data_IF_473918152468
#
_entry.id   IF_473918152468
#
_cell.length_a   1.000
_cell.length_b   1.000
_cell.length_c   1.000
_cell.angle_alpha   90.00
_cell.angle_beta   90.00
_cell.angle_gamma   90.00
#
_symmetry.space_group_name_H-M   'P 1'
#
loop_
_entity.id
_entity.type
_entity.pdbx_description
1 polymer ?
#
# COMPACT_ATOMS: atom_id res chain seq x y z
N UNK A 1 20.11 -39.22 47.87
CA UNK A 1 18.89 -38.71 47.53
C UNK A 1 18.36 -39.18 46.49
N UNK A 2 17.26 -40.41 46.25
CA UNK A 2 16.61 -41.15 45.41
C UNK A 2 15.41 -40.45 44.91
N UNK A 3 15.30 -39.74 43.75
CA UNK A 3 13.99 -39.49 43.12
C UNK A 3 12.95 -40.45 42.25
N UNK A 4 11.75 -40.65 43.27
CA UNK A 4 10.76 -41.23 42.94
C UNK A 4 10.03 -41.07 41.94
N UNK A 5 10.19 -41.49 40.74
CA UNK A 5 9.29 -41.02 39.82
C UNK A 5 8.19 -41.88 39.71
N UNK A 6 6.83 -41.47 39.70
CA UNK A 6 5.74 -41.72 40.38
C UNK A 6 4.86 -42.30 38.72
N UNK A 7 4.64 -43.46 38.36
CA UNK A 7 4.22 -43.51 37.49
C UNK A 7 2.77 -43.88 37.14
N UNK A 8 1.91 -42.80 38.10
CA UNK A 8 0.68 -43.09 38.24
C UNK A 8 0.47 -41.32 37.01
N UNK A 9 1.36 -40.55 36.96
CA UNK A 9 1.25 -38.69 36.49
C UNK A 9 1.49 -39.21 35.11
N UNK A 10 2.55 -40.19 34.41
CA UNK A 10 3.10 -40.64 33.06
C UNK A 10 1.71 -40.98 32.54
N UNK A 11 1.00 -41.74 32.72
CA UNK A 11 -0.43 -42.77 32.71
C UNK A 11 -1.46 -41.74 32.17
N UNK A 12 -1.62 -41.03 33.15
CA UNK A 12 -2.44 -39.56 33.37
C UNK A 12 -1.76 -38.38 31.72
N UNK A 13 -1.10 -38.29 31.81
CA UNK A 13 -0.60 -37.34 30.64
C UNK A 13 -0.80 -37.55 29.14
N UNK A 14 -0.41 -39.22 28.97
CA UNK A 14 -1.11 -40.39 28.01
C UNK A 14 -2.74 -40.46 27.39
N UNK A 15 -3.44 -40.62 28.78
CA UNK A 15 -4.90 -40.15 28.45
C UNK A 15 -5.08 -38.82 27.96
N UNK A 16 -4.67 -37.72 28.77
CA UNK A 16 -5.31 -36.71 28.40
C UNK A 16 -4.94 -36.12 26.94
N UNK A 17 -3.69 -36.74 26.44
CA UNK A 17 -3.23 -35.92 24.81
C UNK A 17 -3.58 -36.82 23.89
N UNK A 18 -4.17 -38.05 24.20
CA UNK A 18 -5.01 -39.26 23.35
C UNK A 18 -6.60 -38.63 23.21
N UNK A 19 -7.40 -38.07 24.22
CA UNK A 19 -8.39 -37.31 24.18
C UNK A 19 -8.70 -35.97 23.49
N UNK A 20 -7.43 -35.24 23.22
CA UNK A 20 -7.19 -34.07 22.60
C UNK A 20 -7.05 -34.18 21.21
N UNK A 21 -6.31 -35.60 20.92
CA UNK A 21 -6.19 -35.66 19.40
C UNK A 21 -7.48 -36.13 18.68
N UNK A 22 -8.49 -36.94 19.34
CA UNK A 22 -9.78 -37.42 19.06
C UNK A 22 -10.42 -35.98 18.82
N UNK A 23 -10.58 -35.40 19.66
CA UNK A 23 -11.68 -33.98 19.48
C UNK A 23 -11.13 -33.37 17.92
N UNK A 24 -9.86 -33.08 17.90
CA UNK A 24 -9.29 -32.46 17.15
C UNK A 24 -9.46 -33.03 15.51
N UNK A 25 -9.30 -34.26 15.82
CA UNK A 25 -9.93 -35.50 14.53
C UNK A 25 -11.25 -34.86 13.71
N UNK A 26 -12.16 -35.28 14.92
CA UNK A 26 -13.72 -35.03 14.94
C UNK A 26 -14.00 -33.50 14.42
N UNK A 27 -13.66 -32.44 14.53
CA UNK A 27 -13.56 -31.10 14.20
C UNK A 27 -13.23 -31.21 12.50
N UNK A 28 -12.37 -31.67 12.24
CA UNK A 28 -11.57 -31.84 11.31
C UNK A 28 -12.71 -32.11 9.82
N UNK A 29 -13.44 -33.14 10.63
CA UNK A 29 -14.57 -34.22 9.59
C UNK A 29 -15.40 -33.84 9.57
N UNK A 30 -16.19 -33.29 10.42
CA UNK A 30 -17.17 -31.77 10.56
C UNK A 30 -17.17 -30.84 9.47
N UNK A 31 -16.15 -29.91 9.46
CA UNK A 31 -15.89 -28.97 8.24
C UNK A 31 -15.69 -29.39 7.15
N UNK A 32 -15.26 -30.55 6.94
CA UNK A 32 -15.09 -31.49 5.34
C UNK A 32 -16.49 -31.84 4.89
N UNK A 33 -17.45 -32.10 5.81
CA UNK A 33 -18.87 -32.55 4.66
C UNK A 33 -19.74 -31.24 4.42
N UNK A 34 -19.03 -30.10 4.86
CA UNK A 34 -19.99 -28.78 4.42
C UNK A 34 -19.75 -28.19 2.91
N UNK A 35 -18.49 -28.40 2.62
CA UNK A 35 -18.14 -28.08 1.58
C UNK A 35 -17.90 -28.98 -0.36
N UNK A 36 -18.84 -30.08 0.07
CA UNK A 36 -19.02 -30.84 -1.00
C UNK A 36 -20.40 -31.20 -1.12
N UNK A 37 -21.28 -30.29 -1.64
CA UNK A 37 -22.39 -30.66 -2.09
C UNK A 37 -22.65 -30.01 -3.72
N UNK A 38 -22.57 -31.01 -4.80
CA UNK A 38 -22.47 -30.79 -6.04
C UNK A 38 -23.97 -30.58 -6.43
N UNK A 39 -24.21 -29.80 -7.58
CA UNK A 39 -25.28 -28.96 -7.87
C UNK A 39 -26.32 -29.35 -8.45
N UNK A 40 -27.25 -29.07 -9.36
CA UNK A 40 -28.36 -29.64 -9.79
C UNK A 40 -29.22 -28.30 -10.54
N UNK A 41 -28.79 -28.17 -11.74
CA UNK A 41 -29.57 -27.52 -12.94
C UNK A 41 -31.04 -28.28 -13.46
N UNK A 42 -31.64 -26.82 -13.76
CA UNK A 42 -32.68 -26.85 -14.86
C UNK A 42 -33.65 -25.62 -14.70
N UNK A 43 -32.87 -25.00 -16.03
CA UNK A 43 -33.89 -24.66 -17.31
C UNK A 43 -35.37 -24.92 -17.54
N UNK A 44 -35.57 -23.37 -17.91
CA UNK A 44 -36.60 -23.23 -18.73
C UNK A 44 -36.62 -21.64 -19.29
N UNK A 45 -36.43 -21.79 -20.97
CA UNK A 45 -36.63 -20.97 -21.48
C UNK A 45 -38.51 -21.04 -21.68
N UNK A 46 -38.93 -20.80 -22.19
CA UNK A 46 -39.54 -20.25 -24.00
C UNK A 46 -40.55 -19.25 -23.92
N UNK A 47 -39.72 -18.42 -25.66
CA UNK A 47 -41.04 -18.17 -26.25
C UNK A 47 -41.65 -16.57 -26.09
N UNK A 48 -41.11 -15.79 -26.61
CA UNK A 48 -41.65 -14.56 -27.99
C UNK A 48 -43.20 -14.25 -27.29
N UNK A 49 -43.18 -12.79 -27.48
CA UNK A 49 -44.74 -12.63 -28.70
C UNK A 49 -44.31 -11.08 -28.72
N UNK A 50 -44.84 -10.72 -30.15
CA UNK A 50 -44.34 -9.12 -30.56
C UNK A 50 -45.46 -8.77 -30.63
N UNK A 51 -45.39 -7.15 -29.71
CA UNK A 51 -46.69 -5.93 -30.50
C UNK A 51 -45.48 -4.49 -29.80
N UNK A 52 -45.24 -3.62 -31.20
CA UNK A 52 -45.25 -2.55 -31.36
C UNK A 52 -46.61 -1.76 -31.69
N UNK A 53 -47.19 -0.75 -31.27
CA UNK A 53 -46.52 0.58 -31.44
C UNK A 53 -46.57 1.81 -30.40
N UNK A 54 -46.17 2.84 -30.26
CA UNK A 54 -47.04 4.50 -30.44
C UNK A 54 -46.67 4.63 -28.70
N UNK A 55 -46.34 5.96 -28.41
CA UNK A 55 -45.72 6.93 -28.96
C UNK A 55 -45.21 7.95 -27.73
N UNK A 56 -43.66 7.96 -27.64
CA UNK A 56 -43.16 8.98 -27.01
C UNK A 56 -43.46 10.12 -27.45
N UNK A 57 -43.95 11.29 -27.17
CA UNK A 57 -43.67 12.77 -27.37
C UNK A 57 -42.28 12.80 -27.53
N UNK A 58 -42.42 14.30 -28.38
CA UNK A 58 -41.53 14.79 -29.18
C UNK A 58 -41.31 15.89 -27.81
N UNK A 59 -40.52 16.38 -27.70
CA UNK A 59 -39.46 17.90 -26.83
C UNK A 59 -38.12 17.84 -27.37
N UNK A 60 -38.22 18.40 -28.01
CA UNK A 60 -36.84 18.72 -28.22
C UNK A 60 -35.30 18.75 -28.33
N UNK A 61 -34.97 18.00 -29.65
CA UNK A 61 -33.53 18.68 -30.15
C UNK A 61 -33.05 19.67 -30.16
N UNK A 62 -32.12 19.89 -29.43
CA UNK A 62 -30.74 20.90 -29.58
C UNK A 62 -30.22 20.25 -29.92
N UNK A 63 -29.41 20.15 -31.45
CA UNK A 63 -28.32 19.58 -32.38
C UNK A 63 -26.94 21.17 -32.05
N UNK A 64 -25.70 21.11 -31.19
CA UNK A 64 -25.06 21.70 -32.03
C UNK A 64 -23.70 21.78 -30.90
N UNK A 65 -22.74 20.93 -31.21
CA UNK A 65 -21.28 20.98 -30.20
C UNK A 65 -20.24 19.93 -31.01
N UNK A 66 -19.80 20.31 -32.05
CA UNK A 66 -19.01 19.89 -32.80
C UNK A 66 -17.63 19.94 -31.87
N UNK A 67 -17.31 19.83 -30.52
CA UNK A 67 -16.24 19.64 -29.87
C UNK A 67 -15.44 18.42 -30.64
N UNK A 68 -14.42 19.00 -30.39
CA UNK A 68 -13.25 17.38 -30.88
C UNK A 68 -13.28 16.32 -30.12
N UNK A 69 -13.32 15.10 -30.45
CA UNK A 69 -13.48 13.85 -29.25
C UNK A 69 -11.86 14.33 -29.15
N UNK A 70 -11.58 14.99 -28.09
CA UNK A 70 -10.16 14.39 -27.40
C UNK A 70 -10.60 12.55 -26.44
N UNK A 71 -10.36 11.86 -26.89
CA UNK A 71 -10.04 10.76 -26.06
C UNK A 71 -10.35 11.02 -24.79
N UNK A 72 -11.36 11.17 -23.94
CA UNK A 72 -11.39 11.02 -22.86
C UNK A 72 -10.74 9.17 -21.78
N UNK A 73 -9.10 9.29 -22.28
CA UNK A 73 -8.52 8.31 -21.69
C UNK A 73 -8.50 8.78 -20.67
N UNK A 74 -9.47 8.30 -19.24
CA UNK A 74 -9.82 7.79 -18.21
C UNK A 74 -7.41 8.11 -17.39
N UNK A 75 -7.45 8.73 -16.80
CA UNK A 75 -6.59 8.94 -15.92
C UNK A 75 -5.78 7.27 -15.65
N UNK A 76 -4.58 7.02 -15.70
CA UNK A 76 -4.31 5.68 -16.09
C UNK A 76 -2.94 5.60 -14.97
N UNK A 77 -3.08 4.65 -14.15
CA UNK A 77 -1.42 4.90 -13.24
C UNK A 77 -0.81 3.76 -13.65
N UNK A 78 0.59 3.55 -13.29
CA UNK A 78 1.27 2.61 -13.79
C UNK A 78 2.24 2.31 -12.48
N UNK A 79 2.11 0.62 -12.20
CA UNK A 79 2.71 0.71 -10.96
C UNK A 79 4.18 -0.92 -10.94
N UNK A 80 5.02 -0.63 -11.04
CA UNK A 80 5.89 -1.32 -11.05
C UNK A 80 6.00 -2.70 -10.09
N UNK A 81 5.38 -3.71 -10.39
CA UNK A 81 5.28 -4.41 -9.13
C UNK A 81 6.88 -5.55 -9.29
N UNK A 82 7.54 -5.84 -8.06
CA UNK A 82 8.91 -6.89 -7.53
C UNK A 82 8.62 -7.76 -6.51
N UNK A 83 9.78 -8.48 -6.77
CA UNK A 83 9.96 -9.59 -5.65
C UNK A 83 8.82 -10.64 -5.58
N UNK A 84 8.49 -10.58 -4.02
CA UNK A 84 8.00 -12.57 -4.27
C UNK A 84 6.42 -12.13 -5.01
N UNK A 85 6.33 -11.91 -5.90
CA UNK A 85 4.48 -11.95 -6.67
C UNK A 85 4.89 -12.79 -7.51
N UNK A 86 3.81 -13.84 -8.34
CA UNK A 86 3.62 -14.80 -8.99
C UNK A 86 4.08 -13.95 -10.57
N UNK A 87 3.71 -12.99 -10.86
CA UNK A 87 4.26 -12.29 -12.21
C UNK A 87 5.07 -11.03 -11.69
N UNK A 88 6.60 -10.73 -12.09
CA UNK A 88 6.73 -9.14 -11.59
C UNK A 88 6.75 -8.98 -12.72
N UNK A 89 6.79 -7.23 -13.09
CA UNK A 89 6.39 -6.17 -14.04
C UNK A 89 5.83 -5.20 -13.64
N UNK A 90 5.36 -4.21 -15.01
CA UNK A 90 4.67 -3.05 -14.48
C UNK A 90 3.02 -3.78 -14.97
N UNK A 91 1.96 -2.69 -14.51
CA UNK A 91 0.80 -3.12 -14.68
C UNK A 91 0.19 -1.54 -14.66
N UNK A 92 -0.80 -1.63 -15.49
CA UNK A 92 -1.56 -0.29 -15.81
C UNK A 92 -3.01 -0.73 -14.82
N UNK A 93 -3.31 0.27 -14.23
CA UNK A 93 -4.26 0.27 -12.80
C UNK A 93 -4.79 1.67 -13.40
N UNK A 94 -6.07 1.47 -12.47
CA UNK A 94 -7.21 2.73 -12.19
C UNK A 94 -6.72 3.56 -10.98
N UNK A 95 -7.32 5.02 -10.96
CA UNK A 95 -7.18 5.67 -10.62
C UNK A 95 -7.55 5.60 -9.06
N UNK A 96 -7.10 5.74 -7.68
CA UNK A 96 -7.93 4.93 -6.81
C UNK A 96 -7.82 3.34 -6.21
N UNK A 97 -7.24 3.00 -7.09
CA UNK A 97 -6.87 1.10 -6.94
C UNK A 97 -5.74 1.33 -5.92
N UNK A 98 -5.95 -0.17 -4.98
CA UNK A 98 -5.02 -0.13 -3.72
C UNK A 98 -4.01 -1.09 -4.58
N UNK A 99 -2.80 -0.87 -3.91
CA UNK A 99 -1.74 -1.73 -3.55
C UNK A 99 -2.28 -3.68 -3.79
N UNK A 100 -3.38 -4.07 -2.75
CA UNK A 100 -3.92 -4.91 -3.21
C UNK A 100 -4.40 -5.81 -4.82
N UNK A 101 -4.59 -4.38 -5.77
CA UNK A 101 -5.02 -4.68 -6.68
C UNK A 101 -3.91 -4.70 -7.90
N UNK A 102 -2.80 -4.21 -7.42
CA UNK A 102 -1.91 -4.32 -8.02
C UNK A 102 -0.83 -5.95 -7.74
N UNK A 103 -0.78 -6.53 -6.89
CA UNK A 103 -0.48 -7.46 -6.33
C UNK A 103 -1.57 -8.47 -7.15
N UNK A 104 -2.87 -8.14 -7.09
CA UNK A 104 -4.08 -9.41 -7.90
C UNK A 104 -3.69 -9.44 -9.47
N UNK A 105 -3.30 -8.41 -10.12
CA UNK A 105 -2.57 -8.00 -11.14
C UNK A 105 -1.31 -8.26 -11.52
N UNK A 106 -0.67 -8.47 -10.60
CA UNK A 106 0.55 -9.53 -10.79
C UNK A 106 0.66 -11.14 -10.23
N UNK A 107 -0.71 -11.60 -10.49
CA UNK A 107 -1.24 -12.85 -9.99
C UNK A 107 -0.85 -13.50 -8.38
N UNK A 108 -1.12 -12.10 -7.72
CA UNK A 108 -0.72 -12.69 -6.76
C UNK A 108 0.38 -12.47 -5.40
N UNK A 109 0.17 -13.06 -4.28
CA UNK A 109 1.84 -13.39 -4.02
C UNK A 109 2.21 -14.90 -4.20
N UNK A 110 3.81 -14.81 -3.99
CA UNK A 110 4.23 -16.06 -4.46
C UNK A 110 4.24 -16.73 -3.20
N UNK A 111 4.63 -17.84 -3.21
CA UNK A 111 4.58 -19.08 -1.74
C UNK A 111 5.40 -18.77 -0.75
N UNK A 112 6.46 -17.72 -0.85
CA UNK A 112 7.32 -17.74 -0.17
C UNK A 112 7.65 -15.79 0.62
N UNK A 113 6.49 -15.13 -0.34
CA UNK A 113 6.80 -13.72 0.35
C UNK A 113 5.84 -13.74 1.40
N UNK A 114 6.35 -12.59 2.16
CA UNK A 114 6.21 -11.79 3.21
C UNK A 114 4.73 -11.14 3.16
N UNK A 115 3.55 -11.65 3.28
CA UNK A 115 2.04 -10.79 3.10
C UNK A 115 2.09 -9.70 4.23
N UNK A 116 2.63 -8.96 4.88
CA UNK A 116 3.51 -8.14 5.86
C UNK A 116 4.13 -7.01 5.24
N UNK A 117 5.26 -7.04 4.28
CA UNK A 117 6.21 -6.28 3.92
C UNK A 117 5.11 -5.61 3.03
N UNK A 118 3.91 -5.12 2.73
CA UNK A 118 3.40 -4.61 1.97
C UNK A 118 1.79 -3.80 2.38
N UNK A 119 1.73 -2.42 2.68
CA UNK A 119 0.20 -2.55 3.48
C UNK A 119 -0.55 -2.26 2.18
N UNK A 120 -1.35 -3.03 2.10
CA UNK A 120 -2.05 -3.64 0.63
C UNK A 120 -3.54 -2.51 0.87
N UNK A 121 -3.73 -1.64 2.43
CA UNK A 121 -4.85 -1.19 1.93
C UNK A 121 -4.53 0.16 1.09
N UNK A 122 -3.20 0.78 1.00
CA UNK A 122 -2.73 2.24 1.04
C UNK A 122 -3.61 2.11 -0.91
N UNK A 123 -3.69 3.74 -1.34
CA UNK A 123 -3.81 4.06 -2.33
C UNK A 123 -2.57 3.66 -3.69
N UNK A 124 -2.41 3.35 -4.25
CA UNK A 124 -1.14 3.35 -5.35
C UNK A 124 -0.99 4.82 -5.69
N UNK A 125 0.20 5.32 -6.28
CA UNK A 125 0.16 6.53 -6.79
C UNK A 125 0.92 5.82 -8.46
N UNK A 126 0.44 6.92 -9.52
CA UNK A 126 1.16 6.43 -10.59
C UNK A 126 3.14 6.67 -10.46
N UNK A 127 3.52 6.14 -11.59
CA UNK A 127 5.21 6.08 -11.42
C UNK A 127 6.16 4.80 -10.04
N UNK A 128 5.26 4.66 -8.95
CA UNK A 128 5.58 3.73 -7.83
C UNK A 128 6.14 2.18 -8.28
N UNK A 129 6.72 2.28 -7.46
CA UNK A 129 7.52 0.93 -7.02
C UNK A 129 6.91 -0.05 -6.22
N UNK A 130 6.10 -1.30 -6.25
CA UNK A 130 5.68 -2.07 -5.08
C UNK A 130 6.87 -3.55 -5.15
N UNK A 131 7.83 -3.19 -4.21
CA UNK A 131 8.12 -4.48 -3.93
C UNK A 131 7.93 -5.28 -2.71
N UNK A 132 7.64 -6.43 -2.91
CA UNK A 132 7.29 -7.98 -2.25
C UNK A 132 8.47 -8.03 -1.77
N UNK A 133 8.77 -8.59 -0.11
CA UNK A 133 9.59 -9.28 0.07
C UNK A 133 9.64 -10.57 0.32
N UNK A 134 10.51 -11.05 0.46
CA UNK A 134 10.54 -13.17 0.77
C UNK A 134 10.03 -12.63 2.43
N UNK A 135 9.61 -14.05 3.24
CA UNK A 135 9.60 -14.29 4.09
C UNK A 135 11.49 -14.34 4.85
N UNK A 136 12.02 -15.02 4.18
CA UNK A 136 13.58 -15.04 4.00
C UNK A 136 14.40 -13.56 4.35
N UNK A 137 13.69 -12.81 3.40
CA UNK A 137 14.64 -11.64 3.36
C UNK A 137 14.29 -10.69 4.45
N UNK A 138 12.82 -10.75 4.73
CA UNK A 138 11.95 -9.95 5.75
C UNK A 138 12.93 -10.52 7.19
N UNK A 139 12.73 -11.84 7.17
CA UNK A 139 13.66 -11.95 8.94
C UNK A 139 15.75 -12.02 8.85
N UNK A 140 15.69 -11.75 7.29
CA UNK A 140 17.06 -11.51 7.23
C UNK A 140 17.79 -9.76 7.53
N UNK A 141 16.47 -9.22 7.10
CA UNK A 141 16.59 -7.59 7.43
C UNK A 141 16.78 -7.40 8.98
N UNK A 142 17.84 -6.62 9.57
CA UNK A 142 17.62 -6.03 11.22
C UNK A 142 16.37 -5.60 11.53
N UNK A 143 15.75 -5.95 12.61
CA UNK A 143 14.59 -5.41 12.81
C UNK A 143 14.69 -3.86 13.16
N UNK A 144 14.29 -3.16 12.11
CA UNK A 144 14.51 -1.62 12.10
C UNK A 144 13.28 -1.40 13.28
N UNK A 145 13.66 -0.42 14.04
CA UNK A 145 12.60 0.32 15.32
C UNK A 145 11.24 0.40 14.22
N UNK A 146 10.17 -0.17 14.30
CA UNK A 146 8.59 0.47 13.64
C UNK A 146 8.53 1.59 13.57
N UNK A 147 9.42 2.59 12.87
CA UNK A 147 8.85 3.32 12.01
C UNK A 147 8.39 3.46 10.48
N UNK A 148 6.80 3.79 10.66
CA UNK A 148 6.13 3.69 9.46
C UNK A 148 6.26 3.89 8.42
N UNK A 149 6.69 3.02 6.96
CA UNK A 149 6.93 3.27 5.91
C UNK A 149 6.59 4.49 5.27
N UNK A 150 7.08 5.64 5.76
CA UNK A 150 7.22 6.79 4.17
C UNK A 150 8.56 6.52 3.58
N UNK A 151 8.04 5.83 2.43
CA UNK A 151 9.60 5.93 1.32
C UNK A 151 10.26 7.30 1.90
N UNK A 152 11.28 7.22 2.37
CA UNK A 152 12.32 8.21 2.46
C UNK A 152 13.37 7.60 2.62
N UNK A 153 14.27 7.53 1.72
CA UNK A 153 15.37 6.56 1.25
C UNK A 153 16.68 7.07 1.88
N UNK A 154 16.86 6.41 2.86
CA UNK A 154 18.39 6.84 4.24
C UNK A 154 19.76 6.62 2.98
N UNK A 155 19.84 7.38 2.06
CA UNK A 155 21.01 7.42 1.61
C UNK A 155 21.38 9.51 1.50
N UNK A 156 21.75 9.72 1.93
CA UNK A 156 21.99 11.26 1.62
C UNK A 156 21.58 12.14 0.89
N UNK A 157 19.71 12.00 1.17
CA UNK A 157 18.87 12.78 -0.09
C UNK A 157 19.12 14.25 0.66
N UNK A 158 19.90 15.18 -0.60
CA UNK A 158 19.34 16.40 -0.17
C UNK A 158 18.02 16.84 -0.25
N UNK A 159 17.64 17.65 0.48
CA UNK A 159 16.19 17.72 0.73
C UNK A 159 15.90 19.25 0.11
N UNK A 160 14.73 18.98 -0.68
CA UNK A 160 14.24 20.20 -1.24
C UNK A 160 13.48 21.42 -0.23
N UNK A 161 13.69 22.57 -0.33
CA UNK A 161 13.14 23.72 0.79
C UNK A 161 11.90 23.94 0.28
N UNK A 162 11.62 23.79 -1.03
CA UNK A 162 10.44 24.24 -1.85
C UNK A 162 9.72 23.10 -1.33
N UNK A 163 9.69 21.81 -1.43
CA UNK A 163 8.62 20.68 -1.42
C UNK A 163 8.34 19.88 -0.20
N UNK A 164 9.60 20.28 0.75
CA UNK A 164 9.98 19.46 1.92
C UNK A 164 8.76 19.87 2.98
N UNK A 165 8.51 19.13 4.10
CA UNK A 165 7.44 19.12 5.14
C UNK A 165 8.01 19.48 6.05
N UNK A 166 7.33 20.23 7.13
CA UNK A 166 8.34 20.66 8.41
C UNK A 166 9.38 19.36 8.98
N UNK A 167 9.11 18.35 9.23
CA UNK A 167 9.20 16.94 9.31
C UNK A 167 10.52 16.82 8.78
N UNK A 168 10.68 16.92 7.52
CA UNK A 168 11.71 16.60 6.72
C UNK A 168 12.77 17.65 6.83
N UNK A 169 12.21 19.21 6.70
CA UNK A 169 13.07 19.91 7.42
C UNK A 169 13.96 20.01 8.79
N UNK A 170 13.42 19.69 10.01
CA UNK A 170 13.34 19.03 11.26
C UNK A 170 14.75 18.24 10.94
N UNK A 171 14.96 17.19 10.00
CA UNK A 171 15.83 16.55 9.99
C UNK A 171 16.90 16.85 9.89
N UNK A 172 17.36 18.25 9.26
CA UNK A 172 18.52 18.72 8.71
C UNK A 172 19.00 19.26 10.07
N UNK A 173 20.90 19.38 10.04
CA UNK A 173 21.58 19.40 11.32
C UNK A 173 21.02 21.04 11.67
N UNK A 174 20.45 21.51 13.41
CA UNK A 174 20.46 22.41 13.95
C UNK A 174 19.25 23.11 13.16
N UNK A 175 18.31 22.24 12.49
CA UNK A 175 17.08 23.14 12.20
C UNK A 175 16.36 22.42 13.58
N UNK A 176 15.81 22.87 14.02
CA UNK A 176 14.45 22.44 14.99
C UNK A 176 12.93 22.89 14.55
N UNK A 177 11.80 22.31 15.17
CA UNK A 177 10.39 22.55 14.61
C UNK A 177 10.48 23.69 14.72
N UNK A 178 10.58 24.77 15.44
CA UNK A 178 10.57 26.15 15.12
C UNK A 178 10.86 26.98 14.40
N UNK A 179 12.47 26.30 13.59
CA UNK A 179 12.75 27.08 12.47
C UNK A 179 12.23 26.28 11.54
N UNK A 180 11.78 24.90 11.27
CA UNK A 180 10.91 24.41 10.03
C UNK A 180 9.68 25.26 9.86
N UNK A 181 8.89 25.12 10.92
CA UNK A 181 7.47 26.07 10.94
C UNK A 181 7.86 27.74 10.14
N UNK A 182 8.89 27.94 10.77
CA UNK A 182 9.73 29.13 10.35
C UNK A 182 9.44 29.29 8.38
N UNK A 183 10.56 27.96 7.81
CA UNK A 183 10.87 27.82 6.51
C UNK A 183 9.21 27.77 5.52
N UNK A 184 8.49 27.02 6.20
CA UNK A 184 7.25 26.75 5.51
C UNK A 184 6.36 27.60 5.49
N UNK A 185 6.07 29.01 6.75
CA UNK A 185 5.46 29.86 6.76
C UNK A 185 6.18 31.02 5.44
N UNK A 186 7.50 31.05 5.44
CA UNK A 186 8.12 31.88 4.83
C UNK A 186 7.51 31.49 3.47
N UNK A 187 7.95 30.35 2.83
CA UNK A 187 7.13 29.88 1.82
C UNK A 187 6.07 30.25 0.99
N UNK A 188 4.91 29.92 1.94
CA UNK A 188 3.87 30.51 2.05
C UNK A 188 3.14 31.86 1.50
N UNK A 189 4.31 32.73 2.29
CA UNK A 189 3.91 34.14 2.61
C UNK A 189 4.69 35.20 1.22
N UNK A 190 6.15 34.12 0.77
CA UNK A 190 6.78 34.80 0.03
C UNK A 190 7.37 34.29 -1.25
N UNK A 191 6.41 32.74 -1.11
CA UNK A 191 6.74 32.05 -2.53
C UNK A 191 7.76 31.72 -1.99
N UNK A 192 8.20 30.42 -3.49
CA UNK A 192 9.29 29.69 -3.71
C UNK A 192 10.41 30.05 -3.74
N UNK A 193 11.64 29.76 -2.58
CA UNK A 193 12.93 29.81 -2.62
C UNK A 193 13.46 29.39 -4.12
N UNK A 194 14.34 30.30 -4.70
CA UNK A 194 14.95 30.34 -5.79
C UNK A 194 16.39 29.99 -5.62
N UNK A 195 16.78 30.36 -5.01
CA UNK A 195 18.15 29.40 -4.53
C UNK A 195 18.70 29.01 -3.45
N UNK A 196 19.34 28.36 -2.90
CA UNK A 196 19.41 28.21 -1.37
C UNK A 196 20.06 29.22 -0.32
N UNK A 197 20.68 30.04 -0.74
CA UNK A 197 20.99 31.61 -0.33
C UNK A 197 19.75 32.55 -0.26
N UNK A 198 18.07 32.14 -0.47
CA UNK A 198 17.37 32.74 0.02
C UNK A 198 17.01 32.76 1.04
N UNK A 199 17.54 31.30 1.73
CA UNK A 199 16.99 30.84 3.24
C UNK A 199 17.55 31.83 4.28
N UNK A 200 18.54 33.10 4.13
CA UNK A 200 19.19 33.63 5.00
C UNK A 200 18.19 35.13 5.51
N UNK A 201 16.77 34.96 4.36
CA UNK A 201 15.85 35.51 4.54
C UNK A 201 14.72 34.83 5.44
N UNK A 202 14.41 34.10 6.00
CA UNK A 202 14.29 33.40 6.82
C UNK A 202 14.88 33.48 8.09
N UNK A 203 13.78 34.53 8.93
CA UNK A 203 14.59 34.85 10.71
C UNK A 203 15.09 33.93 11.39
N UNK A 204 16.15 33.66 11.96
CA UNK A 204 16.51 32.48 12.68
C UNK A 204 18.02 31.85 11.65
N UNK A 205 17.51 32.03 10.64
CA UNK A 205 18.85 31.28 9.56
C UNK A 205 20.00 32.67 9.43
N UNK A 206 21.33 31.96 9.78
CA UNK A 206 22.18 33.07 9.57
C UNK A 206 23.35 32.43 8.83
N UNK A 207 24.42 33.01 8.62
CA UNK A 207 25.39 32.24 7.41
C UNK A 207 25.64 31.15 7.93
N UNK A 208 26.24 30.97 8.75
CA UNK A 208 26.58 29.80 9.97
C UNK A 208 25.90 28.34 10.10
N UNK A 209 24.76 28.74 9.51
CA UNK A 209 23.78 27.98 9.38
C UNK A 209 23.52 27.14 8.21
N UNK A 210 23.59 28.04 7.36
CA UNK A 210 23.14 28.54 5.97
C UNK A 210 24.12 27.30 5.24
N UNK A 211 25.71 28.16 5.77
CA UNK A 211 26.55 27.36 5.47
C UNK A 211 26.53 25.52 5.84
N UNK A 212 26.22 25.04 6.80
CA UNK A 212 26.20 23.69 7.41
C UNK A 212 25.14 22.63 6.20
N UNK A 213 24.13 23.88 5.82
CA UNK A 213 23.42 23.33 4.90
C UNK A 213 23.49 23.25 3.46
N UNK A 214 24.43 24.21 3.27
CA UNK A 214 24.23 24.26 1.19
C UNK A 214 24.53 22.94 1.08
N UNK A 215 24.94 21.63 1.18
CA UNK A 215 25.29 20.57 1.36
C UNK A 215 24.16 19.13 1.03
N UNK A 216 23.11 19.56 1.62
CA UNK A 216 22.41 19.19 2.13
C UNK A 216 20.70 19.55 1.58
N UNK A 217 20.59 20.57 1.04
CA UNK A 217 19.25 21.20 0.68
C UNK A 217 19.40 21.90 -0.69
N UNK A 218 18.60 21.80 -1.57
CA UNK A 218 18.01 22.11 -2.61
C UNK A 218 17.12 23.15 -2.85
N UNK A 219 16.75 23.50 -3.98
CA UNK A 219 15.33 24.37 -4.52
C UNK A 219 14.95 23.79 -5.55
#
# INVERSE_FOLDING_TARGET
MTQLTDPRRAAVRRLVGAAIVVALVALGVAVFTVAVTPGGGTSVLPAAEAAAPATHGARDSVSAGVGAAYDDEAPVVYVHVLGAVNAPGLYRLQPGDRAVDAIAAAHGFAADADLGAVNLARPVVDGEQLRVLTVAEAQAQPAAPAVGSASGGTGGAVVNVNTATATELEALPRIGPALAARIVEWRERHGRFRTVDDLIAVSGIGEKLLDGLRDLVTV
#
